data_IF_660867995305
#
_entry.id   IF_660867995305
#
_cell.length_a   1.000
_cell.length_b   1.000
_cell.length_c   1.000
_cell.angle_alpha   90.00
_cell.angle_beta   90.00
_cell.angle_gamma   90.00
#
_symmetry.space_group_name_H-M   'P 1'
#
loop_
_entity.id
_entity.type
_entity.pdbx_description
1 polymer ?
#
# COMPACT_ATOMS: atom_id res chain seq x y z
N UNK A 1 14.46 -16.92 19.22
CA UNK A 1 15.56 -18.00 17.88
C UNK A 1 15.53 -16.26 16.91
N UNK A 2 16.85 -16.67 16.53
CA UNK A 2 17.25 -15.46 15.75
C UNK A 2 16.72 -15.92 14.62
N UNK A 3 15.97 -14.95 13.57
CA UNK A 3 14.93 -15.10 12.72
C UNK A 3 16.57 -15.83 11.55
N UNK A 4 16.59 -16.57 10.73
CA UNK A 4 17.20 -16.62 9.48
C UNK A 4 17.70 -15.77 8.23
N UNK A 5 18.59 -15.42 8.73
CA UNK A 5 19.11 -14.38 7.54
C UNK A 5 18.50 -14.42 6.25
N UNK A 6 18.01 -15.26 5.49
CA UNK A 6 17.06 -15.49 4.52
C UNK A 6 15.60 -15.08 4.49
N UNK A 7 15.10 -15.13 6.15
CA UNK A 7 13.57 -15.08 5.93
C UNK A 7 13.46 -13.04 6.12
N UNK A 8 14.42 -12.85 6.99
CA UNK A 8 14.73 -11.63 7.19
C UNK A 8 15.10 -10.61 5.66
N UNK A 9 15.64 -11.39 4.72
CA UNK A 9 15.71 -10.65 3.28
C UNK A 9 14.07 -10.54 2.68
N UNK A 10 13.77 -11.70 3.23
CA UNK A 10 12.14 -11.89 2.61
C UNK A 10 11.57 -10.71 2.77
N UNK A 11 11.58 -10.62 4.31
CA UNK A 11 10.77 -9.51 4.51
C UNK A 11 10.64 -8.24 4.14
N UNK A 12 12.47 -7.78 4.05
CA UNK A 12 12.98 -6.69 3.14
C UNK A 12 12.58 -6.56 1.80
N UNK A 13 12.43 -7.68 1.70
CA UNK A 13 11.99 -7.56 -0.11
C UNK A 13 10.45 -7.46 -0.31
N UNK A 14 9.62 -7.90 0.56
CA UNK A 14 8.43 -7.82 0.56
C UNK A 14 7.65 -5.90 0.91
N UNK A 15 8.53 -5.76 1.65
CA UNK A 15 8.53 -3.93 2.64
C UNK A 15 8.98 -3.22 1.36
N UNK A 16 10.03 -3.57 0.58
CA UNK A 16 10.27 -2.79 -0.97
C UNK A 16 9.16 -2.55 -1.98
N UNK A 17 8.80 -3.54 -2.01
CA UNK A 17 7.55 -4.59 -2.98
C UNK A 17 6.32 -3.51 -2.65
N UNK A 18 5.75 -3.16 -1.33
CA UNK A 18 4.59 -2.70 -0.81
C UNK A 18 5.24 -1.37 -0.82
N UNK A 19 6.01 -0.87 -0.31
CA UNK A 19 7.00 0.58 -1.07
C UNK A 19 6.90 1.48 -2.19
N UNK A 20 7.10 0.53 -2.65
CA UNK A 20 6.90 0.45 -4.49
C UNK A 20 5.61 0.68 -5.27
N UNK A 21 4.44 -0.18 -4.56
CA UNK A 21 2.84 -0.01 -4.82
C UNK A 21 2.58 1.36 -4.18
N UNK A 22 3.20 2.01 -2.75
CA UNK A 22 2.96 2.74 -2.28
C UNK A 22 3.27 4.36 -3.26
N UNK A 23 4.53 4.43 -3.82
CA UNK A 23 4.99 5.17 -4.37
C UNK A 23 4.38 5.33 -5.75
N UNK A 24 3.80 4.06 -6.02
CA UNK A 24 3.18 4.27 -7.55
C UNK A 24 1.79 4.76 -7.38
N UNK A 25 1.04 4.41 -6.07
CA UNK A 25 -0.04 5.07 -5.70
C UNK A 25 0.18 6.64 -5.68
N UNK A 26 1.33 7.14 -5.21
CA UNK A 26 1.47 8.53 -5.02
C UNK A 26 1.52 9.52 -6.36
N UNK A 27 2.21 8.85 -7.34
CA UNK A 27 2.23 9.05 -8.69
C UNK A 27 0.91 8.99 -9.50
N UNK A 28 0.03 8.08 -9.67
CA UNK A 28 -1.07 7.97 -10.38
C UNK A 28 -1.78 8.95 -10.00
N UNK A 29 -2.05 9.30 -8.49
CA UNK A 29 -2.97 10.52 -7.64
C UNK A 29 -2.38 11.63 -8.49
N UNK A 30 -1.28 11.75 -8.84
CA UNK A 30 -1.19 13.43 -8.76
C UNK A 30 -1.34 13.84 -10.39
N UNK A 31 -0.67 12.52 -11.24
CA UNK A 31 -0.34 12.69 -12.64
C UNK A 31 -1.43 11.32 -13.69
N UNK A 32 -2.33 11.05 -12.89
CA UNK A 32 -3.18 10.11 -13.50
C UNK A 32 -2.14 8.78 -14.17
N UNK A 33 -2.13 8.35 -15.28
CA UNK A 33 -1.42 6.99 -15.20
C UNK A 33 -0.30 7.25 -15.72
N UNK A 34 0.76 6.70 -14.99
CA UNK A 34 2.27 6.78 -15.75
C UNK A 34 2.59 5.45 -16.01
N UNK A 35 4.56 5.49 -16.66
CA UNK A 35 4.98 4.52 -17.03
C UNK A 35 5.12 3.52 -15.68
N UNK A 36 5.25 2.00 -16.19
CA UNK A 36 5.12 0.94 -15.19
C UNK A 36 6.49 -0.14 -15.62
N UNK A 37 7.48 0.34 -14.87
CA UNK A 37 8.32 -0.20 -15.06
C UNK A 37 9.22 -1.53 -14.59
N UNK A 38 7.61 -1.90 -13.67
CA UNK A 38 8.24 -3.06 -13.39
C UNK A 38 9.23 -3.23 -12.30
N UNK A 39 10.23 -4.96 -12.84
CA UNK A 39 11.23 -5.00 -11.76
C UNK A 39 12.64 -4.77 -12.80
N UNK A 40 12.43 -3.79 -14.09
CA UNK A 40 13.11 -3.39 -15.06
C UNK A 40 14.22 -2.35 -14.31
N UNK A 41 15.41 -2.20 -14.19
CA UNK A 41 16.20 -1.49 -13.63
C UNK A 41 16.96 -0.98 -15.07
N UNK A 42 16.93 0.24 -14.74
CA UNK A 42 17.47 1.45 -16.04
C UNK A 42 19.12 1.91 -15.26
N UNK A 43 19.68 2.02 -16.08
CA UNK A 43 20.90 3.03 -16.29
C UNK A 43 20.34 4.57 -16.71
N UNK A 44 20.87 5.83 -16.55
CA UNK A 44 20.82 7.32 -16.77
C UNK A 44 21.07 7.17 -18.28
N UNK A 45 21.71 6.13 -18.80
CA UNK A 45 22.04 5.94 -20.04
C UNK A 45 21.05 5.32 -21.01
N UNK A 46 20.28 4.65 -20.40
CA UNK A 46 19.51 3.82 -21.21
C UNK A 46 18.29 4.08 -22.12
N UNK A 47 18.08 3.69 -23.45
CA UNK A 47 17.84 4.55 -24.21
C UNK A 47 16.45 4.36 -24.12
N UNK A 48 15.67 3.12 -23.87
CA UNK A 48 14.85 3.27 -23.79
C UNK A 48 13.57 3.80 -22.56
N UNK A 49 14.57 4.83 -21.74
CA UNK A 49 13.80 5.81 -20.78
C UNK A 49 13.21 7.21 -21.65
N UNK A 50 13.62 7.10 -23.16
CA UNK A 50 13.41 7.97 -23.66
C UNK A 50 11.88 7.87 -24.59
N UNK A 51 11.42 6.36 -24.41
CA UNK A 51 10.70 5.83 -24.83
C UNK A 51 9.46 5.21 -24.38
N UNK A 52 9.79 5.09 -23.30
CA UNK A 52 8.54 5.06 -22.17
C UNK A 52 7.38 5.89 -22.54
N UNK A 53 6.60 4.92 -22.40
CA UNK A 53 4.85 5.66 -22.79
C UNK A 53 4.40 5.41 -21.05
N UNK A 54 3.32 6.27 -21.23
CA UNK A 54 2.21 6.06 -19.98
C UNK A 54 1.43 5.06 -20.47
N UNK A 55 0.74 4.33 -18.96
CA UNK A 55 0.02 3.24 -19.12
C UNK A 55 -1.08 4.06 -18.81
N UNK A 56 -2.73 3.39 -18.83
CA UNK A 56 -3.63 3.78 -18.39
C UNK A 56 -4.00 4.03 -16.81
N UNK A 57 -4.70 4.72 -16.45
CA UNK A 57 -4.64 4.61 -15.15
C UNK A 57 -5.57 3.58 -14.58
N UNK A 58 -5.70 2.27 -15.35
CA UNK A 58 -6.69 1.20 -14.71
C UNK A 58 -5.64 0.32 -15.04
N UNK A 59 -4.83 0.39 -15.75
CA UNK A 59 -3.25 -0.62 -15.67
C UNK A 59 -2.36 -0.66 -14.33
N UNK A 60 -2.57 1.47 -14.27
CA UNK A 60 -1.55 1.40 -13.24
C UNK A 60 -2.07 0.96 -11.88
N UNK A 61 -3.52 1.36 -11.83
CA UNK A 61 -4.65 0.58 -10.17
C UNK A 61 -4.23 -0.50 -10.28
N UNK A 62 -4.59 -1.35 -11.19
CA UNK A 62 -4.83 -2.89 -10.65
C UNK A 62 -3.12 -3.13 -10.93
N UNK A 63 -1.70 -3.10 -11.58
CA UNK A 63 -0.79 -2.74 -10.64
C UNK A 63 -0.28 -2.78 -9.43
N UNK A 64 -1.11 -1.75 -8.85
CA UNK A 64 -0.58 -1.51 -7.65
C UNK A 64 -1.25 -2.76 -6.77
N UNK A 65 -2.64 -2.69 -6.69
CA UNK A 65 -3.40 -3.99 -6.39
C UNK A 65 -2.73 -5.54 -6.57
N UNK A 66 -2.42 -5.83 -7.37
CA UNK A 66 -1.39 -7.20 -7.74
C UNK A 66 0.16 -7.27 -6.67
N UNK A 67 0.72 -6.03 -6.85
CA UNK A 67 1.97 -5.89 -5.94
C UNK A 67 1.18 -6.18 -4.47
N UNK A 68 0.16 -5.21 -4.36
CA UNK A 68 -0.32 -5.15 -2.52
C UNK A 68 -0.72 -6.64 -2.61
N UNK A 69 -1.17 -7.38 -3.14
CA UNK A 69 -1.91 -8.86 -2.95
C UNK A 69 -0.68 -10.28 -2.56
N UNK A 70 0.28 -9.58 -3.87
CA UNK A 70 1.56 -10.42 -3.90
C UNK A 70 2.18 -10.81 -2.87
N UNK A 71 1.69 -9.30 -1.32
CA UNK A 71 2.95 -9.10 -0.46
C UNK A 71 2.23 -9.50 0.71
N UNK A 72 1.21 -8.97 1.05
CA UNK A 72 0.31 -8.24 2.06
C UNK A 72 0.11 -9.44 3.17
N UNK A 73 0.34 -10.80 2.75
CA UNK A 73 0.20 -12.15 3.56
C UNK A 73 1.75 -12.34 3.90
N UNK A 74 2.63 -11.88 3.23
CA UNK A 74 4.15 -12.25 3.83
C UNK A 74 4.93 -11.02 4.97
N UNK A 75 4.13 -10.04 4.99
CA UNK A 75 4.66 -9.03 5.74
C UNK A 75 4.41 -9.15 7.06
N UNK A 76 5.57 -8.56 7.97
CA UNK A 76 5.42 -8.76 9.17
C UNK A 76 4.00 -8.10 10.10
N UNK A 77 3.78 -9.16 10.99
CA UNK A 77 2.31 -8.83 11.37
C UNK A 77 2.85 -7.90 12.76
N UNK A 78 1.45 -7.54 13.17
CA UNK A 78 1.48 -7.22 14.80
C UNK A 78 2.03 -8.05 16.01
N UNK A 79 1.85 -8.57 15.77
CA UNK A 79 2.09 -10.04 16.87
C UNK A 79 3.89 -10.83 16.69
N UNK A 80 4.00 -10.16 15.72
CA UNK A 80 5.67 -10.37 15.72
C UNK A 80 6.45 -9.07 16.20
N UNK A 81 5.68 -8.37 17.00
CA UNK A 81 6.58 -7.45 17.96
C UNK A 81 5.98 -8.12 19.01
N UNK A 82 7.11 -9.22 19.86
CA UNK A 82 7.29 -9.79 21.02
C UNK A 82 5.85 -9.40 21.98
N UNK A 83 5.70 -9.88 22.52
CA UNK A 83 4.45 -9.93 23.72
C UNK A 83 4.27 -8.60 24.02
N UNK A 84 2.94 -8.17 23.97
CA UNK A 84 2.79 -6.36 24.66
C UNK A 84 3.22 -6.56 26.04
N UNK A 85 4.29 -6.05 26.74
CA UNK A 85 4.78 -6.16 27.68
C UNK A 85 3.82 -4.61 28.42
N UNK A 86 3.66 -5.30 29.70
CA UNK A 86 3.02 -4.56 30.56
C UNK A 86 3.28 -2.48 30.38
N UNK A 87 2.19 -2.07 30.88
CA UNK A 87 2.17 -0.43 30.38
C UNK A 87 3.35 0.12 31.01
N UNK A 88 4.05 -0.38 32.31
CA UNK A 88 5.14 -0.13 32.94
C UNK A 88 6.88 -0.62 32.44
N UNK A 89 6.27 -1.81 31.25
CA UNK A 89 7.38 -2.36 30.34
C UNK A 89 7.47 -1.51 28.95
N UNK A 90 6.88 -1.46 28.78
CA UNK A 90 6.77 -0.34 27.20
C UNK A 90 7.53 0.88 27.48
N UNK A 91 7.84 1.41 28.52
CA UNK A 91 8.81 2.89 29.16
C UNK A 91 10.06 2.43 29.25
N UNK A 92 10.68 1.47 28.91
CA UNK A 92 11.47 0.68 28.95
C UNK A 92 11.91 0.17 27.81
N UNK A 93 11.04 -0.15 27.28
CA UNK A 93 11.43 -0.83 25.49
C UNK A 93 11.64 0.38 24.93
N UNK A 94 10.75 1.56 24.71
CA UNK A 94 11.24 2.32 24.00
C UNK A 94 12.28 3.18 24.53
N UNK A 95 13.20 2.83 25.45
CA UNK A 95 14.33 3.12 25.80
C UNK A 95 15.53 2.38 25.45
N UNK A 96 15.10 1.33 25.05
CA UNK A 96 16.16 0.00 24.68
C UNK A 96 16.42 0.01 23.44
N UNK A 97 15.64 0.53 22.49
CA UNK A 97 15.85 1.02 21.52
C UNK A 97 14.63 -0.93 20.39
N UNK A 98 14.34 -1.47 21.56
CA UNK A 98 13.68 -2.90 21.09
C UNK A 98 12.62 -2.91 20.58
N UNK A 99 11.77 -1.84 19.28
CA UNK A 99 10.60 -1.20 18.92
C UNK A 99 10.68 -0.80 17.55
N UNK A 100 12.07 -1.12 16.91
CA UNK A 100 12.31 -1.08 15.62
C UNK A 100 11.22 -1.04 14.49
N UNK A 101 10.36 -2.54 14.77
CA UNK A 101 9.28 -2.85 14.08
C UNK A 101 8.39 -1.73 14.13
N UNK A 102 7.90 -1.01 14.94
CA UNK A 102 6.70 -0.02 14.32
C UNK A 102 6.97 0.38 12.83
N UNK A 103 8.22 0.92 12.52
CA UNK A 103 9.14 1.76 11.39
C UNK A 103 8.44 0.83 9.81
N UNK A 104 7.88 -0.54 10.00
CA UNK A 104 8.43 -1.19 9.22
C UNK A 104 6.49 -1.43 8.49
N UNK A 105 6.33 -1.65 7.15
CA UNK A 105 5.18 -1.43 6.43
C UNK A 105 4.71 -3.35 6.77
N UNK A 106 3.46 -3.06 7.33
CA UNK A 106 2.69 -4.13 8.21
C UNK A 106 1.25 -4.05 6.89
N UNK A 107 0.87 -5.37 6.86
CA UNK A 107 -0.18 -5.47 6.06
C UNK A 107 -1.33 -4.94 6.59
N UNK A 108 -2.15 -5.14 7.54
CA UNK A 108 -3.11 -3.41 7.83
C UNK A 108 -2.97 -1.92 7.37
N UNK A 109 -2.06 -1.56 7.19
CA UNK A 109 -1.34 -0.23 6.68
C UNK A 109 -1.51 -0.49 5.42
N UNK A 110 -0.88 -1.76 4.61
CA UNK A 110 -0.96 -1.75 3.43
C UNK A 110 -2.19 -1.93 2.83
N UNK A 111 -2.86 -2.62 3.32
CA UNK A 111 -4.84 -2.65 2.73
C UNK A 111 -5.61 -1.58 3.39
N UNK A 112 -4.98 -0.60 4.48
CA UNK A 112 -5.31 0.57 4.77
C UNK A 112 -4.96 1.49 3.58
N UNK A 113 -4.12 1.20 2.63
CA UNK A 113 -3.17 2.08 1.79
C UNK A 113 -4.28 1.96 0.42
N UNK A 114 -4.52 0.39 0.20
CA UNK A 114 -5.14 -0.02 -1.10
C UNK A 114 -7.15 0.55 -0.69
N UNK A 115 -7.43 0.54 0.66
CA UNK A 115 -8.65 1.10 0.73
C UNK A 115 -9.09 2.13 0.07
N UNK A 116 -7.87 3.53 0.22
CA UNK A 116 -7.93 4.90 0.08
C UNK A 116 -7.58 4.93 -1.81
N UNK A 117 -6.92 4.27 -1.74
CA UNK A 117 -6.53 3.82 -3.69
C UNK A 117 -7.60 3.69 -4.11
N UNK A 118 -8.52 2.70 -3.69
CA UNK A 118 -9.71 2.13 -4.48
C UNK A 118 -10.77 3.04 -4.18
N UNK A 119 -11.14 4.25 -2.82
CA UNK A 119 -11.88 4.61 -2.63
C UNK A 119 -11.41 6.06 -3.82
N UNK A 120 -10.37 6.70 -3.97
CA UNK A 120 -9.70 7.61 -4.74
C UNK A 120 -10.03 6.97 -6.21
N UNK A 121 -10.34 5.37 -6.43
CA UNK A 121 -10.74 4.89 -8.35
C UNK A 121 -11.51 4.80 -8.43
N UNK A 122 -12.59 4.88 -7.65
CA UNK A 122 -14.31 5.07 -7.50
C UNK A 122 -14.96 6.28 -7.12
N UNK A 123 -13.91 7.50 -7.39
CA UNK A 123 -14.52 8.67 -6.77
C UNK A 123 -15.03 9.26 -8.75
N UNK A 124 -15.92 10.49 -8.24
CA UNK A 124 -16.51 10.63 -9.60
C UNK A 124 -15.00 12.08 -10.23
N UNK A 125 -14.07 11.97 -9.73
CA UNK A 125 -12.81 12.25 -10.56
C UNK A 125 -12.19 11.79 -11.44
N UNK A 126 -12.25 10.44 -11.04
CA UNK A 126 -11.57 9.43 -12.21
C UNK A 126 -12.04 8.07 -12.99
N UNK A 127 -13.32 7.94 -12.40
CA UNK A 127 -14.13 6.93 -12.56
C UNK A 127 -15.08 7.51 -13.78
N UNK A 128 -14.89 7.03 -14.70
CA UNK A 128 -15.79 7.55 -15.96
C UNK A 128 -15.10 9.22 -17.01
N UNK A 129 -13.97 9.31 -16.66
CA UNK A 129 -13.50 10.52 -17.03
C UNK A 129 -12.38 9.99 -17.81
N UNK A 130 -11.64 8.57 -18.05
CA UNK A 130 -10.61 8.56 -19.00
C UNK A 130 -11.41 8.52 -20.41
N UNK A 131 -10.65 8.90 -21.43
CA UNK A 131 -11.01 8.50 -23.01
C UNK A 131 -9.92 7.52 -23.43
N UNK A 132 -10.28 7.15 -24.71
CA UNK A 132 -9.34 6.44 -25.70
C UNK A 132 -8.24 7.04 -25.80
N UNK A 133 -8.53 8.46 -26.15
CA UNK A 133 -7.40 9.40 -26.45
C UNK A 133 -5.99 9.63 -25.70
N UNK A 134 -6.71 9.73 -23.99
CA UNK A 134 -5.91 10.17 -22.93
C UNK A 134 -6.21 9.25 -22.04
N UNK A 135 -6.14 7.76 -21.72
CA UNK A 135 -6.52 6.79 -20.82
C UNK A 135 -5.87 6.48 -19.72
N UNK A 136 -4.80 7.89 -19.40
CA UNK A 136 -4.33 7.87 -18.24
C UNK A 136 -5.02 8.93 -17.41
N UNK A 137 -5.96 9.51 -17.47
CA UNK A 137 -7.12 10.81 -16.91
C UNK A 137 -7.73 9.52 -15.97
N UNK A 138 -8.23 8.82 -16.35
CA UNK A 138 -8.77 7.74 -15.05
C UNK A 138 -9.95 6.70 -15.97
N UNK A 139 -10.39 6.12 -15.34
CA UNK A 139 -11.33 5.08 -16.37
C UNK A 139 -12.31 5.36 -17.18
N UNK A 140 -12.60 4.89 -18.58
CA UNK A 140 -13.12 5.18 -19.65
C UNK A 140 -15.02 5.41 -19.59
N UNK A 141 -14.79 4.24 -18.25
CA UNK A 141 -16.39 4.19 -17.88
C UNK A 141 -16.83 4.01 -16.24
N UNK A 142 -18.27 4.76 -16.38
CA UNK A 142 -18.08 5.16 -14.50
C UNK A 142 -18.82 3.41 -14.31
N UNK A 143 -18.29 2.77 -13.27
CA UNK A 143 -18.40 1.57 -12.45
C UNK A 143 -19.03 2.16 -11.33
N UNK A 144 -20.13 1.58 -10.71
CA UNK A 144 -20.71 1.93 -9.28
C UNK A 144 -20.22 0.95 -8.34
N UNK A 145 -19.62 -0.15 -9.21
CA UNK A 145 -19.09 -1.61 -8.14
C UNK A 145 -17.34 -1.04 -7.96
N UNK A 146 -16.91 -0.32 -7.93
CA UNK A 146 -15.53 0.27 -7.27
C UNK A 146 -15.75 0.98 -5.99
N UNK A 147 -16.53 1.43 -5.90
CA UNK A 147 -17.10 1.43 -4.23
C UNK A 147 -17.05 0.50 -3.51
N UNK A 148 -18.45 -0.42 -4.26
CA UNK A 148 -17.74 -2.08 -3.41
C UNK A 148 -16.99 -2.47 -3.23
N UNK A 149 -15.74 -2.23 -3.87
CA UNK A 149 -14.19 -2.88 -3.77
C UNK A 149 -13.52 -2.07 -2.98
N UNK A 150 -13.79 -0.79 -2.43
CA UNK A 150 -13.28 -0.04 -1.28
C UNK A 150 -13.79 -0.51 -0.28
N UNK A 151 -15.33 -0.60 -0.18
CA UNK A 151 -15.76 -0.96 1.01
C UNK A 151 -15.54 -2.07 1.62
N UNK A 152 -15.20 -3.45 0.46
CA UNK A 152 -14.93 -4.49 1.20
C UNK A 152 -13.72 -4.97 1.99
N UNK A 153 -12.88 -3.98 1.24
CA UNK A 153 -11.22 -3.76 2.08
C UNK A 153 -11.10 -3.50 3.07
N UNK A 154 -12.79 -2.33 3.55
CA UNK A 154 -12.70 -1.52 4.58
C UNK A 154 -13.28 -2.60 5.83
N UNK A 155 -14.20 -3.35 5.33
CA UNK A 155 -14.55 -4.43 5.78
C UNK A 155 -13.59 -5.17 6.55
N UNK A 156 -12.91 -5.51 5.13
CA UNK A 156 -11.94 -6.82 5.77
C UNK A 156 -10.56 -6.38 6.85
N UNK A 157 -10.38 -4.82 6.97
CA UNK A 157 -9.75 -4.31 8.38
C UNK A 157 -10.61 -4.72 9.12
N UNK A 158 -11.66 -4.10 9.53
CA UNK A 158 -12.97 -4.00 10.35
C UNK A 158 -13.26 -4.98 11.04
N UNK A 159 -13.18 -6.18 10.58
CA UNK A 159 -14.01 -7.71 11.12
C UNK A 159 -12.57 -8.51 11.69
N UNK A 160 -11.73 -8.18 11.43
CA UNK A 160 -10.55 -8.56 11.83
C UNK A 160 -10.54 -8.62 14.01
N UNK A 161 -11.51 -7.35 14.25
CA UNK A 161 -11.35 -6.61 16.12
C UNK A 161 -10.19 -6.67 16.44
N UNK A 162 -8.73 -6.07 15.19
CA UNK A 162 -7.54 -6.19 16.36
C UNK A 162 -7.50 -4.83 16.56
N UNK A 163 -8.63 -3.60 16.09
CA UNK A 163 -8.37 -2.23 15.93
C UNK A 163 -9.84 -2.01 16.54
N UNK A 164 -9.52 -0.67 17.60
CA UNK A 164 -10.31 0.10 18.19
C UNK A 164 -9.96 1.51 17.93
N UNK A 165 -11.76 2.14 17.59
CA UNK A 165 -11.73 3.73 17.51
C UNK A 165 -11.59 4.27 18.96
N UNK A 166 -10.62 5.23 19.05
CA UNK A 166 -10.81 5.69 20.55
C UNK A 166 -11.74 6.47 20.46
N UNK A 167 -12.65 6.51 21.26
CA UNK A 167 -13.99 7.56 21.36
C UNK A 167 -13.49 8.82 22.37
N UNK A 168 -12.55 8.76 23.21
CA UNK A 168 -12.69 9.57 24.03
C UNK A 168 -11.46 9.96 23.78
N UNK A 169 -11.21 11.34 23.28
CA UNK A 169 -10.22 12.35 23.25
C UNK A 169 -10.87 13.21 24.54
N UNK A 170 -10.83 13.12 25.69
CA UNK A 170 -11.27 14.56 26.80
C UNK A 170 -9.36 15.30 26.38
N UNK A 171 -9.54 16.58 26.10
CA UNK A 171 -8.29 17.04 26.02
C UNK A 171 -8.06 17.64 27.72
N UNK A 172 -6.93 17.20 27.50
CA UNK A 172 -5.76 17.07 28.60
C UNK A 172 -5.23 18.38 29.14
#
# INVERSE_FOLDING_TARGET
MPWSDWEEASYHANEARALRAYFYWLLVRTYGGVPLIYDKVFTMDSPELRTLQRNSFAECVQYIKDEIDAVKDNLRLYSDIGERKSPDEKKNSFAEGIDSNWKHVRKWGLLGLEARMLLYAASPLVNGTGNAAEPWLGYPENDPNRWKEAADICRTIINTNQFILEKDRTPS
#
